data_IF_268564991317
#
_entry.id   IF_268564991317
#
_cell.length_a   1.000
_cell.length_b   1.000
_cell.length_c   1.000
_cell.angle_alpha   90.00
_cell.angle_beta   90.00
_cell.angle_gamma   90.00
#
_symmetry.space_group_name_H-M   'P 1'
#
loop_
_entity.id
_entity.type
_entity.pdbx_description
1 polymer ?
#
# COMPACT_ATOMS: atom_id res chain seq x y z
N UNK A 1 -19.69 -17.14 -4.24
CA UNK A 1 -20.00 -15.91 -5.39
C UNK A 1 -18.60 -15.59 -5.05
N UNK A 2 -18.18 -14.60 -6.11
CA UNK A 2 -16.78 -14.25 -5.88
C UNK A 2 -16.97 -12.86 -4.78
N UNK A 3 -15.81 -13.19 -3.66
CA UNK A 3 -16.21 -12.13 -2.89
C UNK A 3 -15.65 -10.73 -3.63
N UNK A 4 -16.88 -9.54 -3.39
CA UNK A 4 -16.55 -8.22 -3.58
C UNK A 4 -15.40 -7.13 -3.27
N UNK A 5 -14.52 -7.29 -3.69
CA UNK A 5 -13.53 -6.22 -3.41
C UNK A 5 -13.42 -4.85 -3.54
N UNK A 6 -13.77 -3.73 -3.01
CA UNK A 6 -13.97 -2.33 -2.48
C UNK A 6 -12.86 -1.61 -1.99
N UNK A 7 -12.92 -0.13 -2.29
CA UNK A 7 -11.73 0.40 -1.16
C UNK A 7 -12.51 1.33 -0.90
N UNK A 8 -12.46 2.49 -0.09
CA UNK A 8 -12.90 3.65 0.74
C UNK A 8 -12.04 5.04 0.33
N UNK A 9 -12.57 6.35 -0.61
CA UNK A 9 -11.84 7.05 -0.43
C UNK A 9 -11.97 8.08 0.93
N UNK A 10 -10.85 8.79 1.10
CA UNK A 10 -10.54 9.65 1.97
C UNK A 10 -10.27 8.88 3.51
N UNK A 11 -10.52 7.79 3.48
CA UNK A 11 -10.16 6.27 4.25
C UNK A 11 -8.15 7.29 5.33
N UNK A 12 -8.28 7.96 5.00
CA UNK A 12 -6.36 8.44 5.32
C UNK A 12 -6.38 8.09 7.49
N UNK A 13 -7.13 8.31 8.19
CA UNK A 13 -7.22 8.43 9.49
C UNK A 13 -8.01 7.21 10.59
N UNK A 14 -7.20 7.20 11.25
CA UNK A 14 -7.54 5.82 12.50
C UNK A 14 -9.47 6.47 12.29
N UNK A 15 -9.63 7.09 12.52
CA UNK A 15 -10.79 7.81 12.85
C UNK A 15 -12.32 7.39 11.76
N UNK A 16 -11.72 7.66 10.38
CA UNK A 16 -12.21 7.01 9.30
C UNK A 16 -12.05 5.34 9.34
N UNK A 17 -11.18 4.88 9.45
CA UNK A 17 -11.10 3.26 9.93
C UNK A 17 -12.72 3.03 10.96
N UNK A 18 -12.19 3.40 11.96
CA UNK A 18 -13.96 3.07 13.07
C UNK A 18 -15.19 3.41 12.20
N UNK A 19 -15.45 4.88 11.48
CA UNK A 19 -16.69 4.91 10.90
C UNK A 19 -17.07 3.61 10.06
N UNK A 20 -15.99 3.34 8.90
CA UNK A 20 -16.34 2.17 8.30
C UNK A 20 -16.73 1.12 8.89
N UNK A 21 -16.07 0.87 10.07
CA UNK A 21 -15.96 -0.39 11.02
C UNK A 21 -17.62 -0.50 11.35
N UNK A 22 -17.74 0.67 11.86
CA UNK A 22 -19.08 0.84 12.51
C UNK A 22 -20.13 0.53 11.43
N UNK A 23 -19.99 1.83 10.08
CA UNK A 23 -21.50 1.50 9.11
C UNK A 23 -21.53 0.17 8.47
N UNK A 24 -20.01 -0.62 8.27
CA UNK A 24 -20.51 -2.37 8.33
C UNK A 24 -21.23 -3.19 9.56
N UNK A 25 -21.00 -2.67 10.14
CA UNK A 25 -21.58 -3.55 11.64
C UNK A 25 -22.98 -2.97 11.51
N UNK A 26 -23.71 -1.88 11.44
CA UNK A 26 -25.01 -1.59 11.11
C UNK A 26 -25.64 -1.73 9.93
N UNK A 27 -24.78 -2.09 9.17
CA UNK A 27 -25.19 -2.61 7.75
C UNK A 27 -25.64 -4.38 8.11
N UNK A 28 -24.95 -4.88 8.46
CA UNK A 28 -24.36 -6.74 8.74
C UNK A 28 -24.32 -7.08 7.74
N UNK A 29 -23.27 -6.57 7.89
CA UNK A 29 -22.05 -7.00 6.31
C UNK A 29 -20.79 -7.90 7.17
N UNK A 30 -20.66 -8.93 6.51
CA UNK A 30 -19.59 -9.68 6.92
C UNK A 30 -18.33 -9.41 6.14
N UNK A 31 -17.33 -9.08 6.66
CA UNK A 31 -16.17 -8.40 5.69
C UNK A 31 -14.48 -8.71 6.62
N UNK A 32 -13.68 -8.80 5.69
CA UNK A 32 -12.42 -8.58 6.02
C UNK A 32 -11.68 -7.27 5.80
N UNK A 33 -10.82 -7.01 6.19
CA UNK A 33 -9.57 -5.70 5.55
C UNK A 33 -8.30 -6.33 4.95
N UNK A 34 -7.78 -6.31 4.09
CA UNK A 34 -6.44 -6.57 3.95
C UNK A 34 -5.77 -5.57 4.24
N UNK A 35 -4.25 -5.80 4.53
CA UNK A 35 -3.17 -5.12 4.96
C UNK A 35 -3.25 -3.84 3.95
N UNK A 36 -2.94 -3.41 3.03
CA UNK A 36 -3.49 -2.81 2.06
C UNK A 36 -4.28 -2.00 1.62
N UNK A 37 -5.73 -2.29 2.68
CA UNK A 37 -6.91 -1.31 3.22
C UNK A 37 -7.85 -1.92 1.88
N UNK A 38 -7.94 -2.39 1.47
CA UNK A 38 -9.08 -3.39 0.68
C UNK A 38 -10.25 -3.83 1.54
N UNK A 39 -11.52 -3.42 1.65
CA UNK A 39 -12.64 -4.10 1.97
C UNK A 39 -12.89 -5.22 1.30
N UNK A 40 -13.13 -6.28 1.80
CA UNK A 40 -13.59 -8.03 1.13
C UNK A 40 -14.77 -8.29 1.61
N UNK A 41 -16.05 -8.34 0.90
CA UNK A 41 -17.47 -8.82 1.55
C UNK A 41 -17.44 -10.08 1.00
N UNK A 42 -17.42 -10.75 2.36
CA UNK A 42 -17.88 -12.00 2.23
C UNK A 42 -19.50 -12.70 1.38
N UNK A 43 -19.22 -13.55 0.77
CA UNK A 43 -20.43 -14.28 0.52
C UNK A 43 -22.10 -14.12 1.08
N UNK A 44 -23.28 -13.06 0.50
CA UNK A 44 -24.77 -12.86 0.80
C UNK A 44 -24.55 -11.62 1.00
N UNK A 45 -23.74 -10.82 0.83
CA UNK A 45 -23.83 -9.19 0.83
C UNK A 45 -24.46 -8.78 -0.33
N UNK A 46 -25.72 -8.29 0.05
CA UNK A 46 -26.50 -7.43 -1.26
C UNK A 46 -26.46 -6.25 -1.73
N UNK A 47 -26.82 -5.26 -2.94
CA UNK A 47 -26.42 -4.14 -3.65
C UNK A 47 -27.09 -3.33 -2.90
N UNK A 48 -28.34 -3.45 -2.17
CA UNK A 48 -29.00 -2.80 -1.34
C UNK A 48 -28.00 -2.24 0.12
N UNK A 49 -27.43 -3.28 0.81
CA UNK A 49 -26.54 -3.23 1.77
C UNK A 49 -25.59 -2.30 1.41
N UNK A 50 -25.10 -2.44 0.24
CA UNK A 50 -23.78 -1.87 -0.48
C UNK A 50 -23.78 -0.24 -0.01
N UNK A 51 -25.06 0.13 -1.10
CA UNK A 51 -26.17 1.40 -1.23
C UNK A 51 -26.22 2.11 0.11
N UNK A 52 -26.54 1.40 1.01
CA UNK A 52 -26.77 1.94 2.28
C UNK A 52 -25.32 2.30 3.45
N UNK A 53 -24.44 1.74 2.63
CA UNK A 53 -23.18 1.38 3.70
C UNK A 53 -22.74 2.74 2.73
N UNK A 54 -22.76 3.39 1.77
CA UNK A 54 -21.89 3.89 0.74
C UNK A 54 -22.79 5.39 1.43
N UNK A 55 -24.40 5.44 1.57
CA UNK A 55 -24.71 6.34 1.76
C UNK A 55 -24.58 7.08 3.27
N UNK A 56 -24.36 6.15 4.26
CA UNK A 56 -23.89 6.17 5.60
C UNK A 56 -22.63 6.73 5.53
N UNK A 57 -21.20 6.39 4.86
CA UNK A 57 -19.88 7.01 4.76
C UNK A 57 -20.27 8.28 4.05
N UNK A 58 -20.58 8.29 3.25
CA UNK A 58 -21.08 10.19 2.31
C UNK A 58 -21.12 11.39 3.48
N UNK A 59 -22.05 10.97 4.24
CA UNK A 59 -22.58 11.80 5.68
C UNK A 59 -21.17 11.77 6.44
N UNK A 60 -20.49 11.33 6.31
CA UNK A 60 -18.85 11.83 7.28
C UNK A 60 -17.74 11.67 6.18
N UNK A 61 -17.96 11.84 4.72
CA UNK A 61 -16.99 12.72 3.83
C UNK A 61 -16.30 11.36 3.42
N UNK A 62 -17.07 9.60 3.58
CA UNK A 62 -16.21 8.76 3.08
C UNK A 62 -16.76 7.97 1.67
N UNK A 63 -16.21 7.66 0.92
CA UNK A 63 -16.73 7.03 -0.23
C UNK A 63 -16.76 5.60 -0.60
N UNK A 64 -17.57 5.07 -0.99
CA UNK A 64 -17.46 3.62 -1.33
C UNK A 64 -16.96 3.44 -2.67
N UNK A 65 -15.98 3.35 -3.24
CA UNK A 65 -15.33 3.10 -4.61
C UNK A 65 -16.54 2.06 -5.63
N UNK A 66 -17.02 2.55 -6.54
CA UNK A 66 -17.85 1.31 -7.44
C UNK A 66 -16.32 -0.26 -7.63
N UNK A 67 -17.01 -1.14 -8.13
CA UNK A 67 -16.43 -2.00 -9.05
C UNK A 67 -15.24 -1.66 -9.67
N UNK A 68 -15.54 -1.26 -10.76
CA UNK A 68 -14.34 -0.59 -11.80
C UNK A 68 -13.03 0.08 -10.85
N UNK A 69 -13.43 1.08 -10.16
CA UNK A 69 -12.36 1.76 -9.93
C UNK A 69 -11.44 0.85 -8.63
N UNK A 70 -12.26 0.33 -8.23
CA UNK A 70 -11.70 -0.84 -7.05
C UNK A 70 -10.56 -1.42 -7.90
N UNK A 71 -11.43 -2.27 -9.08
CA UNK A 71 -10.50 -3.17 -9.95
C UNK A 71 -9.36 -2.65 -9.86
N UNK A 72 -9.40 -1.07 -10.53
CA UNK A 72 -8.17 -0.59 -11.09
C UNK A 72 -7.06 -0.24 -9.89
N UNK A 73 -7.28 0.56 -8.63
CA UNK A 73 -6.98 0.49 -7.86
C UNK A 73 -6.26 -0.44 -7.15
N UNK A 74 -7.08 -1.63 -7.08
CA UNK A 74 -6.46 -2.81 -6.53
C UNK A 74 -5.13 -3.11 -7.29
N UNK A 75 -5.15 -3.49 -8.54
CA UNK A 75 -4.19 -4.00 -9.65
C UNK A 75 -2.93 -2.71 -9.31
N UNK A 76 -3.17 -1.36 -9.67
CA UNK A 76 -2.12 -0.36 -9.25
C UNK A 76 -1.51 -1.06 -7.71
N UNK A 77 -1.78 -0.98 -7.11
CA UNK A 77 -1.17 -1.55 -5.41
C UNK A 77 -0.58 -2.46 -5.26
N UNK A 78 -1.88 -3.65 -6.18
CA UNK A 78 -0.95 -5.06 -6.08
C UNK A 78 0.49 -4.99 -6.63
N UNK A 79 0.47 -4.97 -7.98
CA UNK A 79 1.19 -4.63 -8.82
C UNK A 79 2.58 -3.69 -8.24
N UNK A 80 2.28 -2.46 -7.47
CA UNK A 80 3.64 -2.30 -6.91
C UNK A 80 3.89 -2.31 -5.53
N UNK A 81 3.61 -3.31 -5.28
CA UNK A 81 3.71 -4.00 -4.18
C UNK A 81 4.56 -5.35 -4.69
N UNK A 82 3.92 -6.04 -5.88
CA UNK A 82 4.66 -7.40 -6.60
C UNK A 82 6.14 -6.51 -6.96
N UNK A 83 5.81 -5.69 -7.38
CA UNK A 83 6.99 -5.35 -7.84
C UNK A 83 8.22 -4.78 -7.15
N UNK A 84 7.99 -4.60 -5.67
CA UNK A 84 9.05 -3.76 -5.11
C UNK A 84 9.34 -5.11 -4.77
N UNK A 85 8.39 -5.91 -3.74
CA UNK A 85 8.96 -7.30 -2.93
C UNK A 85 9.28 -8.24 -3.67
N UNK A 86 8.88 -8.35 -4.58
CA UNK A 86 8.87 -9.98 -5.12
C UNK A 86 9.66 -10.25 -6.79
N UNK A 87 9.76 -9.01 -7.58
CA UNK A 87 10.13 -8.47 -8.51
C UNK A 87 11.82 -9.31 -8.93
N UNK A 88 12.48 -10.21 -8.47
CA UNK A 88 13.74 -11.06 -9.13
C UNK A 88 13.41 -11.13 -10.23
N UNK A 89 11.78 -11.55 -10.85
CA UNK A 89 11.76 -11.94 -12.25
C UNK A 89 11.01 -11.01 -13.00
N UNK A 90 10.62 -9.67 -12.57
CA UNK A 90 9.86 -8.84 -13.60
C UNK A 90 10.73 -8.27 -14.74
N UNK A 91 10.29 -7.45 -15.62
CA UNK A 91 11.23 -6.96 -16.76
C UNK A 91 11.23 -5.64 -16.19
N UNK A 92 12.86 -5.46 -16.64
CA UNK A 92 13.10 -3.64 -16.42
C UNK A 92 12.15 -2.89 -17.12
N UNK A 93 10.55 -2.88 -16.11
CA UNK A 93 9.68 -1.39 -16.25
C UNK A 93 10.24 -0.39 -15.28
N UNK A 94 10.01 1.26 -16.20
CA UNK A 94 10.28 1.94 -15.04
C UNK A 94 8.73 1.58 -14.29
N UNK A 95 8.88 2.38 -13.16
CA UNK A 95 7.60 2.72 -12.57
C UNK A 95 6.51 3.28 -12.64
N UNK A 96 6.96 4.53 -13.96
CA UNK A 96 6.05 5.16 -15.15
C UNK A 96 5.55 3.97 -15.98
N UNK A 97 6.48 3.14 -16.33
CA UNK A 97 5.93 1.72 -17.37
C UNK A 97 4.51 1.26 -16.69
N UNK A 98 4.90 1.29 -15.07
CA UNK A 98 3.97 0.51 -14.74
C UNK A 98 2.83 0.63 -14.36
N UNK A 99 2.92 2.15 -14.26
CA UNK A 99 1.62 3.30 -14.12
C UNK A 99 1.28 2.98 -15.56
N UNK A 100 1.74 3.61 -16.70
CA UNK A 100 1.18 3.37 -18.08
C UNK A 100 0.63 1.94 -18.58
N UNK A 101 0.97 1.27 -18.13
CA UNK A 101 0.55 -0.09 -19.17
C UNK A 101 -0.48 -0.26 -18.26
N UNK A 102 -0.61 -0.20 -16.79
CA UNK A 102 -2.28 -0.59 -16.19
C UNK A 102 -2.93 0.12 -16.25
N UNK A 103 -3.02 1.28 -17.15
CA UNK A 103 -3.98 2.78 -17.31
C UNK A 103 -4.15 3.06 -18.42
N UNK A 104 -5.49 1.93 -19.02
CA UNK A 104 -5.75 2.26 -20.54
C UNK A 104 -6.65 3.76 -20.51
N UNK A 105 -6.32 4.68 -21.48
CA UNK A 105 -6.48 6.02 -22.03
C UNK A 105 -8.00 6.30 -20.19
N UNK A 106 -6.93 7.43 -19.85
CA UNK A 106 -8.10 7.88 -18.63
C UNK A 106 -6.99 7.91 -17.38
N UNK A 107 -5.58 7.73 -17.63
CA UNK A 107 -4.86 8.27 -16.13
C UNK A 107 -5.15 9.02 -14.90
N UNK A 108 -5.28 10.07 -15.73
CA UNK A 108 -5.46 11.51 -14.74
C UNK A 108 -6.38 11.09 -13.81
N UNK A 109 -7.17 10.68 -14.14
CA UNK A 109 -8.79 10.12 -13.10
C UNK A 109 -8.36 9.34 -12.30
N UNK A 110 -8.28 8.00 -12.71
CA UNK A 110 -7.26 7.18 -11.77
C UNK A 110 -6.43 7.38 -10.99
N UNK A 111 -5.49 7.91 -11.38
CA UNK A 111 -4.24 8.39 -10.04
C UNK A 111 -4.93 9.16 -8.80
N UNK A 112 -5.58 10.64 -9.45
CA UNK A 112 -6.25 11.33 -7.99
C UNK A 112 -7.03 10.01 -7.46
N UNK A 113 -7.69 9.16 -8.23
CA UNK A 113 -8.79 8.31 -7.22
C UNK A 113 -7.94 7.63 -6.51
N UNK A 114 -6.69 6.96 -6.97
CA UNK A 114 -5.80 6.38 -6.07
C UNK A 114 -5.15 7.35 -4.96
N UNK A 115 -4.59 8.89 -4.88
CA UNK A 115 -4.41 9.94 -4.06
C UNK A 115 -5.66 9.92 -2.83
N UNK A 116 -7.16 10.00 -3.52
CA UNK A 116 -7.82 10.43 -2.48
C UNK A 116 -8.25 8.73 -1.93
N UNK A 117 -7.82 7.83 -2.24
CA UNK A 117 -7.60 6.10 -1.20
C UNK A 117 -7.06 5.92 -0.73
N UNK A 118 -5.77 6.28 -0.89
CA UNK A 118 -4.37 6.22 0.02
C UNK A 118 -3.57 7.16 1.23
N UNK A 119 -4.04 8.40 0.14
CA UNK A 119 -4.08 10.07 0.99
C UNK A 119 -2.57 10.66 0.57
N UNK A 120 -2.03 9.50 -0.33
CA UNK A 120 -0.89 9.97 -0.83
C UNK A 120 -0.44 9.88 -2.58
N UNK A 121 0.33 10.22 -3.24
CA UNK A 121 0.23 10.18 -4.37
C UNK A 121 0.97 8.51 -4.79
N UNK A 122 0.68 8.06 -6.36
CA UNK A 122 1.25 6.19 -6.27
C UNK A 122 3.06 6.52 -6.23
N UNK A 123 3.55 7.72 -6.79
CA UNK A 123 4.82 7.71 -6.08
C UNK A 123 6.05 7.82 -5.18
N UNK A 124 4.85 8.60 -3.91
CA UNK A 124 4.71 8.23 -2.45
C UNK A 124 4.66 7.19 -1.87
N UNK A 125 4.14 6.42 -2.34
CA UNK A 125 3.37 5.36 -2.36
C UNK A 125 4.51 4.35 -3.01
N UNK A 126 5.22 4.51 -3.87
CA UNK A 126 6.20 3.03 -4.70
C UNK A 126 7.26 3.88 -3.15
N UNK A 127 7.70 5.04 -2.94
CA UNK A 127 9.24 5.20 -2.09
C UNK A 127 8.21 4.86 -0.55
N UNK A 128 7.62 4.53 -0.24
CA UNK A 128 7.00 4.33 0.96
C UNK A 128 7.41 2.19 0.96
N UNK A 129 6.64 2.09 0.27
CA UNK A 129 7.02 0.33 -0.46
C UNK A 129 8.63 -0.13 -0.38
N UNK A 130 9.59 0.98 -0.96
CA UNK A 130 10.69 0.61 -1.29
C UNK A 130 11.38 0.65 0.08
N UNK A 131 11.37 1.51 1.23
CA UNK A 131 11.40 2.15 2.17
C UNK A 131 11.24 0.53 3.45
N UNK A 132 10.59 0.20 2.99
CA UNK A 132 10.02 -0.73 3.98
C UNK A 132 10.35 -2.01 3.10
N UNK A 133 11.07 -2.19 1.81
CA UNK A 133 11.86 -3.51 1.12
C UNK A 133 13.70 -3.24 1.90
N UNK A 134 14.01 -1.50 1.63
CA UNK A 134 15.13 -1.57 2.20
C UNK A 134 15.33 -2.15 3.54
N UNK A 135 14.08 -1.09 4.72
CA UNK A 135 14.39 -1.82 5.76
C UNK A 135 14.42 -3.42 6.26
N UNK A 136 13.70 -4.00 5.08
CA UNK A 136 13.80 -6.24 5.35
C UNK A 136 15.18 -6.54 5.03
N UNK A 137 15.63 -6.16 3.97
CA UNK A 137 17.29 -6.08 3.30
C UNK A 137 18.15 -6.06 4.23
N UNK A 138 18.27 -5.02 4.88
CA UNK A 138 18.90 -4.56 5.90
C UNK A 138 18.95 -5.51 7.01
N UNK A 139 18.16 -5.83 7.54
CA UNK A 139 17.61 -6.94 8.55
C UNK A 139 17.78 -7.67 8.66
N UNK A 140 17.08 -8.34 7.15
CA UNK A 140 17.09 -9.89 7.42
C UNK A 140 18.10 -10.44 6.59
N UNK A 141 18.41 -9.96 5.32
CA UNK A 141 19.24 -10.53 4.15
C UNK A 141 20.66 -9.60 4.02
N UNK A 142 21.36 -9.18 4.86
CA UNK A 142 22.40 -8.88 5.18
C UNK A 142 23.17 -7.96 3.99
N UNK A 143 22.44 -7.88 2.59
CA UNK A 143 23.09 -7.02 1.82
C UNK A 143 23.43 -5.67 2.08
N UNK A 144 24.76 -5.67 1.06
CA UNK A 144 24.91 -3.94 0.74
C UNK A 144 24.22 -3.34 0.49
N UNK A 145 24.76 -1.61 0.63
CA UNK A 145 23.49 -1.12 0.38
C UNK A 145 23.43 -0.53 -1.59
N UNK A 146 24.96 -1.33 -2.45
CA UNK A 146 25.42 -1.13 -3.76
C UNK A 146 23.81 -2.46 -4.43
N UNK A 147 23.91 -3.21 -3.68
CA UNK A 147 23.35 -4.23 -4.15
C UNK A 147 21.82 -4.32 -3.66
N UNK A 148 21.43 -3.79 -2.45
CA UNK A 148 19.72 -3.21 -2.19
C UNK A 148 19.79 -1.83 -3.70
N UNK A 149 20.39 -1.14 -3.62
CA UNK A 149 20.24 0.20 -4.82
C UNK A 149 19.89 -0.24 -5.85
N UNK A 150 20.61 -1.36 -6.30
CA UNK A 150 20.45 -2.27 -7.97
C UNK A 150 18.84 -2.75 -7.82
N UNK A 151 18.92 -3.67 -6.94
CA UNK A 151 17.55 -4.42 -6.64
C UNK A 151 16.27 -3.21 -6.74
N UNK A 152 16.02 -2.61 -5.94
CA UNK A 152 15.38 -1.20 -5.78
C UNK A 152 15.65 -0.53 -6.95
N UNK A 153 16.63 -0.49 -8.15
CA UNK A 153 16.31 0.42 -9.32
C UNK A 153 16.94 1.93 -8.88
N UNK A 154 17.65 2.29 -7.84
CA UNK A 154 18.33 3.10 -7.23
C UNK A 154 19.40 4.04 -8.22
N UNK A 155 19.54 5.17 -8.73
CA UNK A 155 20.44 5.60 -9.37
C UNK A 155 22.22 5.09 -8.98
N UNK A 156 22.08 5.24 -7.72
CA UNK A 156 23.33 5.08 -6.42
C UNK A 156 22.68 4.52 -5.22
N UNK A 157 23.71 4.42 -4.24
CA UNK A 157 23.47 4.07 -2.53
C UNK A 157 23.67 5.36 -2.42
N UNK A 158 24.09 6.88 -2.42
CA UNK A 158 23.74 8.01 -2.53
C UNK A 158 22.16 8.11 -2.52
N UNK A 159 21.17 8.20 -3.75
CA UNK A 159 19.97 8.58 -3.63
C UNK A 159 19.59 7.36 -2.83
N UNK A 160 19.44 6.29 -2.73
CA UNK A 160 18.73 5.26 -1.96
C UNK A 160 18.84 5.99 -0.34
N UNK A 161 20.36 6.37 0.32
CA UNK A 161 20.72 6.65 1.52
C UNK A 161 20.06 7.62 1.85
N UNK A 162 19.81 8.89 0.71
CA UNK A 162 19.21 9.90 1.61
C UNK A 162 17.51 10.10 1.35
N UNK A 163 17.10 9.40 0.40
CA UNK A 163 15.86 8.72 0.72
C UNK A 163 15.37 8.13 1.78
N UNK A 164 16.51 7.00 2.17
CA UNK A 164 16.00 6.51 3.17
C UNK A 164 15.93 7.42 4.50
N UNK A 165 16.83 8.00 5.02
CA UNK A 165 17.34 9.32 5.81
C UNK A 165 15.95 10.17 6.12
N UNK A 166 15.40 10.66 5.07
CA UNK A 166 14.33 11.14 4.50
C UNK A 166 13.49 10.99 5.28
N UNK A 167 12.92 10.19 5.14
CA UNK A 167 11.35 9.11 5.61
C UNK A 167 11.42 8.34 6.77
N UNK A 168 12.64 7.96 7.27
CA UNK A 168 13.08 6.88 8.59
C UNK A 168 13.72 7.76 9.90
N UNK A 169 14.45 9.30 9.22
CA UNK A 169 15.07 9.75 9.83
C UNK A 169 16.85 9.45 10.79
N UNK A 170 17.09 7.82 9.95
CA UNK A 170 18.16 7.45 10.25
C UNK A 170 18.86 6.56 9.26
N UNK A 171 20.23 6.80 9.20
CA UNK A 171 20.99 5.92 7.95
C UNK A 171 20.95 5.30 7.90
N UNK A 172 20.70 3.90 6.86
CA UNK A 172 21.13 3.01 6.42
C UNK A 172 21.66 1.67 7.24
N UNK A 173 23.09 2.55 7.39
CA UNK A 173 23.87 1.67 8.81
C UNK A 173 23.46 1.54 10.29
N UNK A 174 23.19 2.81 10.39
CA UNK A 174 22.96 3.32 11.90
C UNK A 174 21.56 2.26 11.80
N UNK A 175 20.41 2.65 10.75
CA UNK A 175 19.42 1.67 11.38
C UNK A 175 19.72 -0.39 11.76
N UNK A 176 20.94 -0.25 10.47
CA UNK A 176 21.20 -1.89 10.49
C UNK A 176 22.06 -2.09 12.08
N UNK A 177 22.74 -1.15 12.44
CA UNK A 177 23.54 -1.20 13.75
C UNK A 177 22.42 -1.46 14.95
N UNK A 178 20.90 -0.79 15.24
CA UNK A 178 20.06 -0.67 16.04
C UNK A 178 19.64 -2.33 16.30
N UNK A 179 19.45 -3.38 15.15
CA UNK A 179 18.91 -4.46 15.13
C UNK A 179 20.15 -4.96 16.19
N UNK A 180 21.24 -5.24 15.85
CA UNK A 180 22.41 -5.79 16.35
C UNK A 180 22.25 -5.37 17.67
N UNK A 181 22.61 -4.19 18.56
CA UNK A 181 22.21 -4.17 19.71
C UNK A 181 20.69 -4.33 20.33
N UNK A 182 19.07 -4.56 19.25
CA UNK A 182 18.32 -5.33 20.36
C UNK A 182 18.89 -6.70 20.00
N UNK A 183 19.15 -7.15 18.89
CA UNK A 183 19.31 -8.75 19.29
C UNK A 183 20.42 -9.43 20.42
N UNK A 184 21.63 -8.28 20.64
CA UNK A 184 22.41 -8.78 21.83
C UNK A 184 21.62 -8.66 23.18
N UNK A 185 20.79 -8.16 23.32
CA UNK A 185 19.93 -7.87 24.51
C UNK A 185 18.81 -8.78 24.74
N UNK A 186 18.72 -9.54 23.68
CA UNK A 186 17.60 -10.58 23.91
C UNK A 186 18.24 -11.35 24.87
N UNK A 187 17.32 -11.94 26.37
CA UNK A 187 17.96 -12.98 26.82
C UNK A 187 17.92 -14.35 26.32
N UNK A 188 19.29 -14.76 26.06
CA UNK A 188 19.42 -16.10 26.00
C UNK A 188 18.79 -17.20 26.20
N UNK A 189 17.24 -17.63 25.82
CA UNK A 189 16.52 -18.85 26.43
C UNK A 189 17.38 -20.28 26.10
#
# INVERSE_FOLDING_TARGET
MVATKRYVKYMVSLRCKMILKEELGKAGIKYSISPHGAVEFHDGTTQAQLDRLNNNLLKSGLELLDENDSMLIDRIITTIIEVVHYSDQLPNLSFEDIIGRNLQSGSESILKIFSDVKGISVMQFIIIQKIERIKEYLLYDDLSLLAIAEKLRYKNEHYLTAQFKKHTGLSPGYFKDLKAERMSNLPQT
#
